data_IF_557853591569
#
_entry.id   IF_557853591569
#
_cell.length_a   1.000
_cell.length_b   1.000
_cell.length_c   1.000
_cell.angle_alpha   90.00
_cell.angle_beta   90.00
_cell.angle_gamma   90.00
#
_symmetry.space_group_name_H-M   'P 1'
#
loop_
_entity.id
_entity.type
_entity.pdbx_description
1 polymer ?
#
# COMPACT_ATOMS: atom_id res chain seq x y z
N UNK A 1 -5.92 -21.66 0.37
CA UNK A 1 -6.96 -22.62 -0.18
C UNK A 1 -8.22 -22.97 0.41
N UNK A 2 -9.40 -22.92 0.21
CA UNK A 2 -9.53 -24.15 0.84
C UNK A 2 -9.79 -25.14 1.69
N UNK A 3 -9.17 -25.92 1.08
CA UNK A 3 -8.17 -27.25 1.36
C UNK A 3 -7.29 -26.99 2.03
N UNK A 4 -6.15 -25.86 2.40
CA UNK A 4 -5.47 -25.57 3.25
C UNK A 4 -5.88 -25.66 4.72
N UNK A 5 -7.43 -24.73 4.53
CA UNK A 5 -8.17 -24.48 5.77
C UNK A 5 -8.42 -25.00 6.47
N UNK A 6 -9.12 -26.32 5.93
CA UNK A 6 -9.63 -27.26 6.59
C UNK A 6 -8.68 -28.55 6.82
N UNK A 7 -7.35 -28.58 6.30
CA UNK A 7 -6.45 -29.47 7.03
C UNK A 7 -5.67 -29.22 8.01
N UNK A 8 -5.97 -27.40 8.76
CA UNK A 8 -5.24 -26.79 9.41
C UNK A 8 -5.49 -27.74 11.19
N UNK A 9 -5.20 -28.32 11.61
CA UNK A 9 -5.55 -29.06 12.84
C UNK A 9 -5.70 -27.59 14.05
N UNK A 10 -6.24 -28.24 15.15
CA UNK A 10 -6.20 -27.25 16.10
C UNK A 10 -4.67 -27.16 16.65
N UNK A 11 -3.41 -27.65 16.77
CA UNK A 11 -2.64 -28.12 17.39
C UNK A 11 -1.89 -27.22 17.01
N UNK A 12 -1.91 -27.01 15.07
CA UNK A 12 -1.01 -26.40 14.74
C UNK A 12 -1.63 -24.41 14.93
N UNK A 13 -2.88 -24.64 15.41
CA UNK A 13 -3.31 -23.28 15.19
C UNK A 13 -2.33 -22.91 17.01
N UNK A 14 -2.55 -23.35 17.82
CA UNK A 14 -1.86 -23.56 19.14
C UNK A 14 -0.81 -23.51 18.95
N UNK A 15 0.49 -24.32 18.87
CA UNK A 15 1.70 -23.57 17.93
C UNK A 15 2.32 -22.39 17.48
N UNK A 16 1.38 -22.23 16.44
CA UNK A 16 1.11 -20.43 15.77
C UNK A 16 1.31 -19.86 17.50
N UNK A 17 0.11 -19.66 17.72
CA UNK A 17 -0.22 -19.01 18.77
C UNK A 17 0.77 -18.79 19.90
N UNK A 18 1.46 -19.95 20.37
CA UNK A 18 2.70 -19.83 21.03
C UNK A 18 3.90 -19.46 20.70
N UNK A 19 3.55 -19.50 19.49
CA UNK A 19 5.11 -18.88 18.69
C UNK A 19 5.68 -17.67 18.39
N UNK A 20 3.93 -17.00 17.86
CA UNK A 20 4.18 -15.43 17.34
C UNK A 20 3.60 -14.52 18.67
N UNK A 21 2.77 -15.14 19.47
CA UNK A 21 1.83 -14.09 20.80
C UNK A 21 2.81 -14.42 21.65
N UNK A 22 3.93 -13.51 21.89
CA UNK A 22 4.99 -13.50 22.75
C UNK A 22 5.26 -11.96 23.41
N UNK A 23 5.80 -12.04 24.50
CA UNK A 23 5.66 -10.54 25.27
C UNK A 23 6.92 -9.92 24.19
N UNK A 24 7.74 -10.41 23.92
CA UNK A 24 8.93 -9.97 23.17
C UNK A 24 8.80 -9.81 21.79
N UNK A 25 7.37 -10.18 21.01
CA UNK A 25 7.13 -10.06 19.73
C UNK A 25 5.68 -8.66 19.91
N UNK A 26 5.64 -8.62 20.94
CA UNK A 26 4.10 -7.69 21.19
C UNK A 26 4.48 -6.48 21.47
N UNK A 27 3.47 -5.54 20.55
CA UNK A 27 3.73 -4.25 21.06
C UNK A 27 2.52 -3.93 21.23
N UNK A 28 2.34 -2.71 22.22
CA UNK A 28 0.88 -2.34 22.47
C UNK A 28 0.89 -0.75 22.53
N UNK A 29 -0.28 -0.24 21.61
CA UNK A 29 -0.30 1.13 21.31
C UNK A 29 -1.38 1.67 21.88
N UNK A 30 -1.81 3.09 22.46
CA UNK A 30 -2.94 3.85 22.69
C UNK A 30 -2.92 5.33 22.45
N UNK A 31 -4.34 5.30 22.30
CA UNK A 31 -4.06 6.94 21.99
C UNK A 31 -5.84 7.72 22.64
N UNK A 32 -5.64 8.68 23.43
CA UNK A 32 -6.83 8.97 23.80
C UNK A 32 -6.84 9.80 24.97
N UNK A 33 -7.96 10.00 25.79
CA UNK A 33 -7.37 10.76 27.56
C UNK A 33 -7.02 9.41 28.05
N UNK A 34 -5.76 9.35 28.41
CA UNK A 34 -5.01 8.13 29.11
C UNK A 34 -3.91 8.48 29.89
N UNK A 35 -3.09 7.92 30.89
CA UNK A 35 -1.94 8.24 31.85
C UNK A 35 -1.12 7.46 31.58
N UNK A 36 -0.30 7.53 31.14
CA UNK A 36 0.42 6.72 30.53
C UNK A 36 1.02 5.02 31.64
N UNK A 37 1.31 5.86 33.06
CA UNK A 37 1.98 4.65 33.76
C UNK A 37 0.70 4.37 33.99
N UNK A 38 -0.79 4.62 34.13
CA UNK A 38 -1.62 3.47 34.56
C UNK A 38 -2.16 2.35 33.09
N UNK A 39 -1.93 3.03 32.14
CA UNK A 39 -2.21 1.79 30.81
C UNK A 39 -1.17 0.78 30.99
N UNK A 40 0.04 1.04 31.36
CA UNK A 40 1.62 0.02 31.18
C UNK A 40 1.30 -0.49 32.70
N UNK A 41 0.24 -0.44 33.91
CA UNK A 41 -0.10 -0.93 34.97
C UNK A 41 -0.58 -1.95 34.93
N UNK A 42 -2.06 -2.05 33.88
CA UNK A 42 -2.97 -2.46 33.44
C UNK A 42 -2.36 -3.51 32.41
N UNK A 43 -1.77 -3.10 31.56
CA UNK A 43 -1.42 -4.03 30.60
C UNK A 43 -0.71 -5.09 31.33
N UNK A 44 0.33 -4.87 31.92
CA UNK A 44 1.56 -5.92 32.80
C UNK A 44 0.57 -6.69 33.61
N UNK A 45 -0.57 -6.25 34.46
CA UNK A 45 -1.59 -6.85 34.90
C UNK A 45 -2.31 -7.96 34.08
N UNK A 46 -2.77 -7.65 33.56
CA UNK A 46 -3.47 -8.44 32.95
C UNK A 46 -2.40 -9.27 31.95
N UNK A 47 -1.56 -9.19 31.17
CA UNK A 47 -0.02 -10.09 30.42
C UNK A 47 -0.02 -11.37 31.72
N UNK A 48 0.17 -10.89 33.40
CA UNK A 48 0.16 -11.95 34.27
C UNK A 48 -0.98 -12.41 34.83
N UNK A 49 -1.62 -11.71 34.98
CA UNK A 49 -3.31 -12.98 34.51
C UNK A 49 -3.09 -13.94 33.75
N UNK A 50 -2.90 -13.46 32.19
CA UNK A 50 -3.17 -14.48 31.53
C UNK A 50 -2.02 -15.60 31.34
N UNK A 51 -0.78 -15.69 32.17
CA UNK A 51 -0.07 -16.51 32.57
C UNK A 51 1.33 -16.17 31.58
N UNK A 52 1.32 -14.81 31.16
CA UNK A 52 2.58 -14.19 30.71
C UNK A 52 3.94 -14.36 31.74
N UNK A 53 5.13 -14.71 31.17
CA UNK A 53 6.01 -14.31 31.53
C UNK A 53 7.16 -13.23 31.07
N UNK A 54 6.95 -12.12 31.83
CA UNK A 54 7.92 -11.04 31.57
C UNK A 54 8.58 -10.85 32.20
N UNK A 55 10.22 -11.50 31.83
CA UNK A 55 11.37 -11.06 32.08
C UNK A 55 11.65 -9.59 31.77
N UNK A 56 12.62 -9.22 33.00
CA UNK A 56 12.91 -7.99 33.11
C UNK A 56 13.80 -7.36 31.56
N UNK A 57 14.46 -8.28 31.99
CA UNK A 57 16.09 -8.09 30.92
C UNK A 57 15.78 -9.17 29.16
N UNK A 58 14.26 -9.44 28.95
CA UNK A 58 14.25 -9.79 27.28
C UNK A 58 14.36 -8.62 27.01
N UNK A 59 15.12 -8.82 25.89
CA UNK A 59 15.21 -7.59 24.69
C UNK A 59 13.37 -7.77 23.68
N UNK A 60 13.26 -6.94 22.85
CA UNK A 60 12.44 -7.27 22.35
C UNK A 60 12.95 -7.98 20.82
N UNK A 61 11.73 -8.46 20.23
CA UNK A 61 12.35 -9.27 19.16
C UNK A 61 13.04 -8.14 17.51
N UNK A 62 13.84 -8.36 16.84
CA UNK A 62 14.50 -7.34 16.29
C UNK A 62 13.35 -7.25 14.92
N UNK A 63 13.22 -5.89 14.81
CA UNK A 63 11.79 -5.28 13.34
C UNK A 63 12.71 -6.47 12.40
N UNK A 64 11.41 -6.40 11.30
CA UNK A 64 11.98 -7.27 10.19
C UNK A 64 12.88 -6.73 9.32
N UNK A 65 13.57 -7.68 9.05
CA UNK A 65 14.66 -7.07 7.76
C UNK A 65 13.71 -6.71 6.81
N UNK A 66 14.88 -5.63 6.38
CA UNK A 66 14.46 -4.55 5.58
C UNK A 66 14.85 -4.98 4.05
N UNK A 67 15.85 -6.01 3.73
CA UNK A 67 16.62 -6.51 2.83
C UNK A 67 15.53 -6.82 1.67
N UNK A 68 15.59 -6.42 0.72
CA UNK A 68 14.99 -6.47 -0.62
C UNK A 68 14.51 -7.99 -1.02
N UNK A 69 13.35 -8.94 -0.67
CA UNK A 69 12.87 -10.23 -1.56
C UNK A 69 13.40 -10.05 -2.98
N UNK A 70 13.66 -11.05 -3.33
CA UNK A 70 13.38 -11.62 -4.34
C UNK A 70 11.77 -11.94 -5.19
N UNK A 71 11.23 -10.71 -6.12
CA UNK A 71 10.19 -10.69 -6.66
C UNK A 71 10.25 -11.49 -7.23
N UNK A 72 9.75 -13.22 -7.34
CA UNK A 72 9.68 -14.30 -8.26
C UNK A 72 7.90 -14.42 -9.06
N UNK A 73 7.32 -13.32 -9.07
CA UNK A 73 6.23 -12.81 -9.91
C UNK A 73 6.47 -13.03 -11.44
N UNK A 74 5.03 -13.69 -11.77
CA UNK A 74 5.06 -13.69 -13.48
C UNK A 74 4.67 -12.30 -13.96
N UNK A 75 5.88 -11.82 -14.64
CA UNK A 75 5.33 -10.69 -15.75
C UNK A 75 4.45 -11.03 -16.59
N UNK A 76 4.08 -10.57 -17.47
CA UNK A 76 2.88 -10.40 -18.47
C UNK A 76 1.50 -10.29 -18.18
N UNK A 77 0.70 -10.87 -18.85
CA UNK A 77 -0.45 -10.80 -19.27
C UNK A 77 -1.52 -11.89 -18.27
N UNK A 78 -2.22 -12.16 -17.45
CA UNK A 78 -3.07 -13.09 -17.06
C UNK A 78 -4.61 -12.91 -16.62
N UNK A 79 -4.99 -13.84 -17.70
CA UNK A 79 -6.70 -13.52 -17.57
C UNK A 79 -6.92 -14.82 -17.08
N UNK A 80 -8.50 -14.00 -15.89
CA UNK A 80 -9.00 -14.93 -15.18
C UNK A 80 -10.54 -15.23 -15.82
N UNK A 81 -11.08 -16.38 -16.09
CA UNK A 81 -12.30 -16.01 -16.69
C UNK A 81 -13.48 -16.16 -15.53
N UNK A 82 -14.21 -15.07 -15.50
CA UNK A 82 -15.37 -14.82 -14.48
C UNK A 82 -16.80 -14.55 -15.15
N UNK A 83 -17.39 -15.22 -15.20
CA UNK A 83 -18.93 -14.81 -15.51
C UNK A 83 -19.17 -13.65 -14.78
N UNK A 84 -18.80 -12.24 -15.17
CA UNK A 84 -18.70 -11.02 -15.07
C UNK A 84 -19.54 -9.98 -15.56
N UNK A 85 -20.09 -9.28 -15.34
CA UNK A 85 -20.48 -7.89 -16.20
C UNK A 85 -19.17 -7.20 -16.28
N UNK A 86 -18.98 -6.82 -15.41
CA UNK A 86 -17.33 -5.59 -15.73
C UNK A 86 -16.21 -6.33 -15.75
N UNK A 87 -15.29 -6.03 -16.67
CA UNK A 87 -13.96 -6.61 -16.44
C UNK A 87 -12.82 -6.00 -15.95
N UNK A 88 -12.39 -6.19 -14.88
CA UNK A 88 -11.36 -5.97 -13.90
C UNK A 88 -10.14 -6.01 -14.26
N UNK A 89 -9.23 -4.96 -14.07
CA UNK A 89 -8.45 -4.53 -14.69
C UNK A 89 -6.86 -4.60 -13.60
N UNK A 90 -5.70 -4.34 -13.36
CA UNK A 90 -4.93 -4.96 -12.49
C UNK A 90 -3.44 -4.36 -13.65
N UNK A 91 -2.98 -3.42 -13.09
CA UNK A 91 -1.42 -3.62 -14.10
C UNK A 91 -0.69 -2.82 -12.51
N UNK A 92 0.37 -3.75 -12.51
CA UNK A 92 1.27 -3.38 -11.93
C UNK A 92 2.52 -3.79 -11.51
N UNK A 93 3.38 -3.42 -10.54
CA UNK A 93 5.09 -4.26 -10.85
C UNK A 93 5.47 -3.47 -9.83
N UNK A 94 6.46 -4.43 -8.91
CA UNK A 94 7.22 -4.09 -7.82
C UNK A 94 7.65 -2.66 -7.50
N UNK A 95 7.97 -2.50 -6.19
CA UNK A 95 7.97 -1.06 -5.94
C UNK A 95 9.10 -0.84 -4.75
N UNK A 96 9.19 0.34 -4.40
CA UNK A 96 9.70 0.41 -2.65
C UNK A 96 9.49 -0.15 -1.26
N UNK A 97 10.03 -0.77 -0.81
CA UNK A 97 10.16 -1.00 0.51
C UNK A 97 9.39 -0.03 1.59
N UNK A 98 8.82 -0.42 2.67
CA UNK A 98 8.06 0.50 3.46
C UNK A 98 9.31 1.44 4.12
N UNK A 99 10.54 1.23 4.48
CA UNK A 99 11.44 2.04 4.82
C UNK A 99 12.53 2.89 3.93
N UNK A 100 11.92 2.79 2.55
CA UNK A 100 12.70 3.13 1.57
C UNK A 100 12.36 4.91 1.98
N UNK A 101 13.47 5.88 1.92
CA UNK A 101 12.69 7.16 1.84
C UNK A 101 11.96 8.06 1.06
N UNK A 102 12.26 7.16 -0.13
CA UNK A 102 11.26 7.83 -1.18
C UNK A 102 9.74 7.30 -1.23
N UNK A 103 9.20 7.27 0.27
CA UNK A 103 8.21 6.49 0.39
C UNK A 103 6.94 8.02 0.32
N UNK A 104 7.66 9.10 0.59
CA UNK A 104 6.87 10.29 0.37
C UNK A 104 6.33 10.16 -0.81
N UNK A 105 7.78 10.35 -1.52
CA UNK A 105 7.56 10.72 -3.22
C UNK A 105 6.66 10.00 -4.19
N UNK A 106 6.67 8.10 -3.49
CA UNK A 106 5.84 7.48 -3.95
C UNK A 106 4.49 7.76 -3.55
N UNK A 107 3.95 8.31 -2.20
CA UNK A 107 3.00 9.21 -2.05
C UNK A 107 2.23 10.07 -2.64
N UNK A 108 2.86 11.35 -3.21
CA UNK A 108 2.63 11.99 -3.97
C UNK A 108 2.32 11.73 -5.51
N UNK A 109 3.52 10.55 -6.15
CA UNK A 109 3.16 9.87 -7.55
C UNK A 109 1.90 9.39 -7.33
N UNK A 110 1.83 8.38 -6.59
CA UNK A 110 -0.36 8.14 -6.24
C UNK A 110 -0.85 9.12 -6.21
N UNK A 111 -0.80 10.28 -5.36
CA UNK A 111 -1.93 11.45 -5.51
C UNK A 111 -1.81 11.75 -7.16
N UNK A 112 -1.02 12.11 -7.44
CA UNK A 112 -1.08 12.27 -9.08
C UNK A 112 -1.91 10.88 -9.98
N UNK A 113 -1.33 10.54 -9.80
CA UNK A 113 -1.40 9.13 -11.05
C UNK A 113 -2.99 8.67 -10.75
N UNK A 114 -3.03 8.56 -9.61
CA UNK A 114 -4.65 7.96 -9.43
C UNK A 114 -5.24 7.97 -8.19
N UNK A 115 -5.02 9.23 -7.58
CA UNK A 115 -5.27 9.20 -6.03
C UNK A 115 -6.40 10.33 -5.42
N UNK A 116 -7.48 10.43 -6.46
CA UNK A 116 -8.78 11.17 -6.17
C UNK A 116 -9.25 11.87 -7.59
N UNK A 117 -10.40 12.81 -8.12
CA UNK A 117 -10.71 13.08 -9.12
C UNK A 117 -10.07 13.92 -9.49
N UNK A 118 -8.92 14.71 -9.27
CA UNK A 118 -8.17 15.87 -10.44
C UNK A 118 -7.00 14.85 -10.75
N UNK A 119 -6.45 13.47 -10.19
CA UNK A 119 -6.06 12.31 -10.64
C UNK A 119 -5.47 12.60 -12.47
N UNK A 120 -4.82 11.89 -13.01
CA UNK A 120 -4.73 11.61 -14.83
C UNK A 120 -5.30 10.80 -15.38
N UNK A 121 -5.24 9.56 -14.50
CA UNK A 121 -6.24 8.16 -14.55
C UNK A 121 -7.83 9.13 -14.28
N UNK A 122 -8.33 9.08 -13.50
CA UNK A 122 -9.49 9.97 -13.39
C UNK A 122 -9.91 10.55 -14.58
N UNK A 123 -9.17 11.88 -14.83
CA UNK A 123 -9.20 12.53 -16.26
C UNK A 123 -9.50 11.65 -16.91
N UNK A 124 -8.29 11.37 -17.36
CA UNK A 124 -8.50 11.17 -18.94
C UNK A 124 -9.23 9.70 -19.28
N UNK A 125 -9.46 8.52 -18.11
CA UNK A 125 -10.24 7.52 -18.64
C UNK A 125 -11.69 7.43 -18.04
N UNK A 126 -11.72 8.20 -16.97
CA UNK A 126 -13.28 7.95 -16.29
C UNK A 126 -13.72 9.86 -17.20
N UNK A 127 -12.70 10.70 -16.77
CA UNK A 127 -14.02 12.38 -17.16
C UNK A 127 -13.92 12.82 -18.33
N UNK A 128 -12.67 12.28 -19.18
CA UNK A 128 -12.87 12.78 -21.03
C UNK A 128 -13.46 11.46 -22.05
N UNK A 129 -13.45 10.40 -21.48
CA UNK A 129 -13.54 9.01 -22.26
C UNK A 129 -15.05 8.49 -21.56
N UNK A 130 -15.44 8.86 -20.43
CA UNK A 130 -16.52 7.63 -19.85
C UNK A 130 -16.19 6.03 -19.77
N UNK A 131 -14.44 5.61 -19.95
CA UNK A 131 -14.57 4.39 -19.98
C UNK A 131 -14.85 2.93 -18.67
N UNK A 132 -14.62 3.67 -17.96
CA UNK A 132 -14.81 3.18 -16.55
C UNK A 132 -15.77 4.28 -15.64
N UNK A 133 -15.95 3.17 -15.02
CA UNK A 133 -16.73 4.34 -12.86
C UNK A 133 -15.89 4.51 -12.41
N UNK A 134 -14.47 3.45 -12.05
CA UNK A 134 -13.38 3.54 -11.21
C UNK A 134 -12.28 3.27 -11.87
N UNK A 135 -11.70 4.16 -11.70
CA UNK A 135 -10.34 4.08 -11.51
C UNK A 135 -9.24 4.82 -10.58
N UNK A 136 -8.40 3.83 -10.27
CA UNK A 136 -7.05 4.57 -9.37
C UNK A 136 -5.67 4.00 -9.29
N UNK A 137 -4.73 4.43 -9.09
CA UNK A 137 -3.94 3.58 -8.54
C UNK A 137 -3.67 3.53 -6.95
N UNK A 138 -2.47 2.78 -6.37
CA UNK A 138 -2.19 2.09 -5.25
C UNK A 138 -0.93 1.98 -4.97
N UNK A 139 -0.40 1.79 -4.24
CA UNK A 139 1.05 1.32 -3.90
C UNK A 139 1.02 0.55 -2.03
N UNK A 140 1.34 -0.79 -1.87
CA UNK A 140 1.64 -1.12 -0.57
C UNK A 140 3.68 -1.79 -0.61
N UNK A 141 3.57 -1.21 0.51
CA UNK A 141 4.95 -1.43 0.77
C UNK A 141 4.89 -2.46 2.19
N UNK A 142 6.18 -3.31 2.30
CA UNK A 142 6.44 -4.58 3.28
C UNK A 142 7.43 -4.23 3.54
N UNK A 143 8.13 -4.63 4.45
CA UNK A 143 9.44 -4.88 4.99
C UNK A 143 10.81 -5.07 4.23
N UNK A 144 10.26 -5.84 3.33
CA UNK A 144 11.49 -6.57 2.48
C UNK A 144 10.63 -6.60 1.07
N UNK A 145 9.49 -6.23 0.76
CA UNK A 145 8.83 -6.28 -0.79
C UNK A 145 8.17 -4.93 -0.82
N UNK A 146 7.36 -4.11 -2.09
CA UNK A 146 6.67 -3.53 -2.10
C UNK A 146 5.72 -3.40 -3.60
N UNK A 147 4.67 -3.35 -3.49
CA UNK A 147 4.10 -3.51 -4.88
C UNK A 147 2.94 -1.56 -5.65
N UNK A 148 3.16 -1.23 -6.68
CA UNK A 148 2.20 -0.99 -6.91
C UNK A 148 1.28 -1.02 -8.12
N UNK A 149 0.07 0.17 -8.08
CA UNK A 149 -0.66 -0.99 -9.24
C UNK A 149 -1.54 -0.22 -9.93
N UNK A 150 -2.01 -0.01 -10.71
CA UNK A 150 -3.33 1.06 -11.29
C UNK A 150 -4.44 -0.64 -11.71
N UNK A 151 -5.40 0.54 -10.88
CA UNK A 151 -6.99 -0.18 -11.46
C UNK A 151 -7.64 0.18 -11.90
N UNK A 152 -8.58 -0.24 -12.96
CA UNK A 152 -9.85 0.08 -13.51
C UNK A 152 -11.46 -1.04 -13.91
N UNK A 153 -12.15 -0.87 -13.73
CA UNK A 153 -13.55 -1.22 -14.04
C UNK A 153 -14.01 -0.96 -15.54
N UNK A 154 -14.28 -1.71 -16.36
CA UNK A 154 -15.01 -1.26 -17.49
C UNK A 154 -15.90 -2.61 -17.77
N UNK A 155 -16.14 -1.92 -19.27
CA UNK A 155 -17.17 -3.20 -20.09
C UNK A 155 -16.12 -3.70 -20.84
N UNK A 156 -16.59 -5.23 -21.01
CA UNK A 156 -15.78 -6.45 -21.66
C UNK A 156 -15.01 -5.76 -23.14
N UNK A 157 -15.79 -5.31 -23.76
CA UNK A 157 -15.40 -4.56 -24.91
C UNK A 157 -14.18 -3.61 -25.03
N UNK A 158 -14.18 -2.43 -23.70
CA UNK A 158 -13.09 -1.82 -23.49
C UNK A 158 -11.82 -1.85 -22.68
N UNK A 159 -11.61 -3.57 -22.98
CA UNK A 159 -10.47 -3.59 -21.90
C UNK A 159 -9.09 -3.43 -22.56
N UNK A 160 -8.93 -3.76 -23.71
CA UNK A 160 -7.84 -3.15 -24.61
C UNK A 160 -7.38 -1.86 -24.87
N UNK A 161 -8.39 -1.08 -24.90
CA UNK A 161 -8.20 0.92 -25.06
C UNK A 161 -8.11 1.06 -23.31
N UNK A 162 -8.28 0.83 -22.20
CA UNK A 162 -8.34 0.92 -21.09
C UNK A 162 -7.16 0.76 -20.46
N UNK A 163 -6.41 -0.56 -20.67
CA UNK A 163 -4.88 -1.07 -20.49
C UNK A 163 -4.02 -0.32 -21.27
N UNK A 164 -4.39 -0.01 -22.02
CA UNK A 164 -3.40 1.25 -23.33
C UNK A 164 -3.56 2.37 -22.78
N UNK A 165 -4.54 3.15 -22.42
CA UNK A 165 -4.53 4.20 -21.25
C UNK A 165 -3.54 4.43 -20.22
N UNK A 166 -4.40 3.30 -19.03
CA UNK A 166 -3.70 3.04 -17.98
C UNK A 166 -1.58 3.09 -17.97
N UNK A 167 -1.17 2.20 -19.01
CA UNK A 167 0.16 1.94 -19.66
C UNK A 167 0.25 3.71 -20.03
N UNK A 168 -0.43 4.10 -20.97
CA UNK A 168 0.14 5.72 -21.47
C UNK A 168 0.38 6.74 -20.66
N UNK A 169 -0.66 6.50 -19.73
CA UNK A 169 -0.78 7.71 -18.31
C UNK A 169 0.43 7.90 -17.65
N UNK A 170 1.09 6.68 -16.76
CA UNK A 170 2.16 5.82 -16.31
C UNK A 170 3.61 6.55 -17.13
N UNK A 171 3.62 6.05 -18.28
CA UNK A 171 4.57 6.38 -19.46
C UNK A 171 4.77 7.84 -19.67
N UNK A 172 3.88 8.79 -19.90
CA UNK A 172 3.85 10.19 -19.76
C UNK A 172 4.26 10.83 -18.04
N UNK A 173 3.70 10.40 -17.08
CA UNK A 173 4.29 10.75 -15.79
C UNK A 173 5.60 10.35 -15.96
N UNK A 174 6.44 9.41 -16.39
CA UNK A 174 7.90 8.91 -16.49
C UNK A 174 8.43 9.93 -17.85
N UNK A 175 8.06 9.70 -18.81
CA UNK A 175 8.81 11.05 -19.79
C UNK A 175 8.67 12.55 -19.12
N UNK A 176 7.29 12.78 -18.90
CA UNK A 176 7.45 14.15 -18.86
C UNK A 176 6.99 14.84 -17.30
N UNK A 177 7.41 14.27 -16.37
CA UNK A 177 7.20 14.73 -15.13
C UNK A 177 5.98 15.12 -14.81
N UNK A 178 5.60 15.96 -13.86
CA UNK A 178 4.30 16.76 -13.14
C UNK A 178 4.46 17.83 -13.53
N UNK A 179 3.54 18.84 -13.90
CA UNK A 179 3.19 20.22 -13.26
C UNK A 179 3.59 20.91 -11.93
N UNK A 180 3.76 22.27 -11.85
CA UNK A 180 3.52 22.47 -10.37
C UNK A 180 2.21 22.51 -10.20
N UNK A 181 1.58 23.13 -10.66
CA UNK A 181 -0.19 22.86 -10.36
C UNK A 181 -0.62 21.22 -9.67
N UNK A 182 -0.04 20.40 -10.41
CA UNK A 182 0.07 18.68 -10.24
C UNK A 182 0.39 18.65 -8.66
N UNK A 183 2.16 19.11 -8.82
CA UNK A 183 2.48 18.97 -7.22
C UNK A 183 1.78 19.17 -6.46
N UNK A 184 1.24 21.00 -6.39
CA UNK A 184 0.74 21.53 -5.55
C UNK A 184 -0.65 21.34 -5.17
N UNK A 185 -1.79 20.66 -5.80
CA UNK A 185 -2.87 19.58 -5.57
C UNK A 185 -2.82 18.64 -4.59
N UNK A 186 -1.39 17.69 -5.26
CA UNK A 186 -1.06 16.28 -4.61
C UNK A 186 -0.96 16.61 -3.25
N UNK A 187 0.07 17.63 -2.96
CA UNK A 187 0.58 17.87 -1.66
C UNK A 187 -0.34 18.30 -0.84
N UNK A 188 -1.03 19.27 -1.23
CA UNK A 188 -2.24 19.83 -0.53
C UNK A 188 -3.40 18.99 0.13
N UNK A 189 -3.85 18.16 -0.80
CA UNK A 189 -4.26 16.78 -0.67
C UNK A 189 -4.35 15.72 0.27
N UNK A 190 -2.62 15.78 0.37
CA UNK A 190 -2.00 14.96 1.26
C UNK A 190 -2.06 15.23 2.94
N UNK A 191 -1.28 16.89 2.64
CA UNK A 191 -1.41 17.45 3.94
C UNK A 191 -2.47 17.63 4.41
N UNK A 192 -3.74 17.96 3.19
CA UNK A 192 -4.91 18.01 4.36
C UNK A 192 -5.46 16.35 5.01
N UNK A 193 -5.21 15.84 4.23
CA UNK A 193 -5.58 14.29 4.31
C UNK A 193 -5.42 14.16 5.69
N UNK A 194 -4.10 14.12 5.75
CA UNK A 194 -3.02 13.67 7.25
C UNK A 194 -3.81 14.68 8.44
N UNK A 195 -3.96 15.91 8.02
CA UNK A 195 -4.00 17.04 9.35
C UNK A 195 -5.67 16.57 9.93
N UNK A 196 -6.62 15.88 9.03
CA UNK A 196 -8.16 15.90 9.17
C UNK A 196 -7.92 14.44 9.52
N UNK A 197 -6.92 13.70 9.67
CA UNK A 197 -6.69 12.12 9.93
C UNK A 197 -6.78 11.63 11.29
N UNK A 198 -5.85 13.00 11.94
CA UNK A 198 -5.71 13.17 13.66
C UNK A 198 -6.87 13.27 14.67
N UNK A 199 -8.18 13.64 13.98
CA UNK A 199 -9.60 14.38 14.46
C UNK A 199 -9.70 12.61 15.00
N UNK A 200 -9.31 11.25 14.58
CA UNK A 200 -9.53 10.11 15.01
C UNK A 200 -8.11 9.47 15.96
N UNK A 201 -8.50 9.05 17.36
CA UNK A 201 -7.82 8.99 18.25
C UNK A 201 -7.21 7.28 17.69
N UNK A 202 -7.84 6.10 17.07
CA UNK A 202 -7.66 5.11 16.13
C UNK A 202 -6.50 5.49 15.08
N UNK A 203 -6.50 6.48 13.71
CA UNK A 203 -5.57 6.97 13.01
C UNK A 203 -4.46 7.44 13.80
N UNK A 204 -4.55 7.84 14.79
CA UNK A 204 -3.20 8.42 16.11
C UNK A 204 -2.69 6.92 16.91
N UNK A 205 -3.18 6.21 17.14
CA UNK A 205 -2.80 4.79 17.49
C UNK A 205 -2.44 4.03 16.72
N UNK A 206 -2.80 3.97 15.45
CA UNK A 206 -2.47 3.21 14.55
C UNK A 206 -1.15 3.56 13.76
N UNK A 207 -0.55 4.65 14.00
CA UNK A 207 0.43 5.64 13.48
C UNK A 207 1.57 5.10 14.27
N UNK A 208 1.27 5.13 15.31
CA UNK A 208 2.37 4.80 16.68
C UNK A 208 2.91 3.53 16.46
N UNK A 209 1.92 2.40 15.92
CA UNK A 209 1.79 1.07 15.93
C UNK A 209 2.36 0.57 14.66
N UNK A 210 2.55 1.34 13.85
CA UNK A 210 3.35 1.52 12.72
C UNK A 210 5.24 2.12 12.58
N UNK A 211 5.01 3.04 13.15
CA UNK A 211 6.35 3.72 13.44
C UNK A 211 7.14 2.52 14.61
N UNK A 212 6.20 2.04 15.58
CA UNK A 212 7.17 1.28 16.11
C UNK A 212 7.57 -0.05 15.61
N UNK A 213 6.59 -1.03 14.84
CA UNK A 213 6.87 -2.04 13.76
C UNK A 213 7.43 -1.98 12.82
N UNK A 214 7.80 -0.77 11.91
CA UNK A 214 8.44 -0.75 10.27
C UNK A 214 9.23 -0.07 10.85
N UNK A 215 9.67 1.37 11.09
CA UNK A 215 10.68 2.14 10.88
C UNK A 215 11.66 2.02 12.40
N UNK A 216 10.81 1.74 13.76
CA UNK A 216 11.35 2.07 14.86
C UNK A 216 11.82 3.77 15.55
N UNK A 217 11.07 4.07 14.37
CA UNK A 217 11.36 5.65 14.48
C UNK A 217 9.79 6.67 14.60
N UNK A 218 9.75 7.36 15.52
CA UNK A 218 8.57 7.92 15.91
C UNK A 218 8.52 9.23 14.83
N UNK A 219 7.91 9.20 13.31
CA UNK A 219 8.11 10.48 13.22
C UNK A 219 6.62 11.21 13.22
N UNK A 220 6.91 12.66 13.83
CA UNK A 220 5.83 13.59 14.11
C UNK A 220 5.39 13.83 12.97
N UNK A 221 4.11 14.43 13.17
CA UNK A 221 3.28 15.38 12.03
C UNK A 221 4.24 16.30 11.46
N UNK A 222 4.66 17.08 11.92
CA UNK A 222 5.42 18.19 11.35
C UNK A 222 6.30 18.08 10.25
N UNK A 223 7.17 17.32 10.63
CA UNK A 223 8.12 16.23 9.96
C UNK A 223 7.56 15.49 8.66
N UNK A 224 6.50 15.26 9.23
CA UNK A 224 5.62 14.49 8.24
C UNK A 224 5.53 15.17 7.05
N UNK A 225 4.44 16.10 7.81
CA UNK A 225 4.39 17.24 6.70
C UNK A 225 5.28 18.19 5.97
N UNK A 226 6.66 18.24 6.57
CA UNK A 226 7.61 19.09 5.69
C UNK A 226 8.47 17.83 4.88
N UNK A 227 8.28 16.42 5.20
CA UNK A 227 8.97 15.30 3.92
C UNK A 227 7.70 15.77 3.09
N UNK A 228 6.81 15.74 2.96
CA UNK A 228 5.98 15.76 1.82
C UNK A 228 6.06 16.82 0.82
N UNK A 229 5.54 18.27 1.77
CA UNK A 229 6.30 19.58 1.26
C UNK A 229 7.13 19.51 0.31
N UNK A 230 7.96 18.89 1.11
CA UNK A 230 10.12 18.72 0.40
C UNK A 230 9.91 18.07 -1.47
N UNK A 231 8.87 17.31 -1.24
CA UNK A 231 9.03 16.44 -2.73
C UNK A 231 8.96 17.19 -4.06
N UNK A 232 9.83 16.93 -4.67
CA UNK A 232 9.72 17.54 -6.05
C UNK A 232 9.74 17.13 -7.46
N UNK A 233 9.16 17.76 -8.43
CA UNK A 233 8.61 17.31 -9.40
C UNK A 233 9.47 16.29 -10.10
N UNK A 234 10.87 16.37 -10.24
CA UNK A 234 11.89 15.71 -10.57
C UNK A 234 11.91 14.27 -9.87
N UNK A 235 11.99 14.04 -8.19
CA UNK A 235 12.10 12.93 -7.89
C UNK A 235 10.70 12.33 -8.38
N UNK A 236 9.57 12.81 -8.15
CA UNK A 236 8.20 12.03 -8.83
C UNK A 236 8.20 11.55 -9.86
N UNK A 237 9.20 12.53 -11.02
CA UNK A 237 9.15 12.02 -12.45
C UNK A 237 10.45 10.50 -12.40
N UNK A 238 11.48 10.54 -11.43
CA UNK A 238 12.80 9.45 -11.56
C UNK A 238 11.76 8.08 -10.95
N UNK A 239 11.24 8.13 -9.85
CA UNK A 239 10.53 7.01 -9.59
C UNK A 239 9.47 6.81 -10.40
N UNK A 240 8.75 7.56 -11.14
CA UNK A 240 7.90 7.19 -12.25
C UNK A 240 8.69 6.45 -13.52
N UNK A 241 9.67 6.76 -13.75
CA UNK A 241 10.49 6.13 -14.71
C UNK A 241 11.26 4.49 -14.46
N UNK A 242 11.64 4.89 -13.01
CA UNK A 242 11.60 3.30 -12.47
C UNK A 242 10.58 2.27 -12.92
N UNK A 243 9.44 2.77 -12.30
CA UNK A 243 8.22 1.87 -12.55
C UNK A 243 7.86 1.60 -13.47
N UNK A 244 7.75 2.16 -14.80
CA UNK A 244 7.46 2.32 -16.00
C UNK A 244 8.72 1.61 -16.49
N UNK A 245 9.43 1.22 -16.46
CA UNK A 245 10.66 0.38 -17.23
C UNK A 245 10.88 -1.29 -15.70
N UNK A 246 9.99 -1.46 -15.41
CA UNK A 246 9.94 -2.14 -14.49
C UNK A 246 9.02 -3.42 -14.84
N UNK A 247 9.44 -4.74 -14.76
CA UNK A 247 7.72 -5.97 -15.38
C UNK A 247 6.86 -5.70 -15.20
N UNK A 248 5.64 -5.50 -15.94
CA UNK A 248 4.80 -5.03 -15.48
C UNK A 248 3.99 -6.81 -15.80
N UNK A 249 3.11 -6.53 -14.50
CA UNK A 249 2.29 -7.88 -14.22
C UNK A 249 0.81 -7.24 -14.49
N UNK A 250 -0.05 -8.08 -15.83
CA UNK A 250 -1.45 -7.30 -16.01
C UNK A 250 -2.62 -8.57 -15.46
N UNK A 251 -3.08 -8.01 -14.56
CA UNK A 251 -4.24 -9.63 -14.17
C UNK A 251 -5.36 -8.70 -15.13
N UNK A 252 -6.70 -9.46 -15.95
CA UNK A 252 -7.49 -9.23 -16.20
C UNK A 252 -8.85 -10.31 -15.91
N UNK A 253 -9.71 -9.68 -15.25
CA UNK A 253 -11.05 -10.92 -14.08
C UNK A 253 -11.53 -10.60 -15.40
N UNK A 254 -12.38 -11.18 -16.00
CA UNK A 254 -13.72 -10.80 -16.78
C UNK A 254 -14.54 -12.04 -17.63
N UNK A 255 -15.66 -12.13 -18.26
CA UNK A 255 -15.77 -13.07 -19.39
C UNK A 255 -15.47 -13.47 -20.60
N UNK A 256 -14.18 -13.66 -20.84
CA UNK A 256 -13.25 -14.10 -21.56
C UNK A 256 -12.61 -15.27 -21.48
N UNK A 257 -12.23 -15.76 -22.17
CA UNK A 257 -11.40 -17.14 -22.49
C UNK A 257 -10.01 -16.83 -21.77
N UNK A 258 -9.36 -17.98 -21.11
CA UNK A 258 -7.87 -17.38 -20.68
C UNK A 258 -6.89 -17.61 -21.57
N UNK A 259 -6.91 -17.92 -22.57
CA UNK A 259 -6.47 -17.73 -23.88
C UNK A 259 -6.18 -15.96 -24.37
N UNK A 260 -6.91 -15.45 -23.91
CA UNK A 260 -7.15 -13.81 -24.60
C UNK A 260 -6.29 -13.54 -24.45
N UNK A 261 -5.42 -12.37 -25.58
CA UNK A 261 -4.37 -11.75 -25.49
C UNK A 261 -4.45 -10.17 -25.33
N UNK A 262 -5.71 -9.56 -25.67
CA UNK A 262 -5.92 -8.30 -25.77
C UNK A 262 -4.57 -7.85 -26.80
N UNK A 263 -4.05 -8.40 -27.29
CA UNK A 263 -2.84 -7.90 -28.20
C UNK A 263 -1.71 -7.81 -27.33
N UNK A 264 -1.52 -8.04 -25.81
CA UNK A 264 -0.27 -8.35 -25.28
C UNK A 264 0.55 -8.86 -25.68
#
# INVERSE_FOLDING_TARGET
TPAAIRAVARDSVWEHYRRYYRPDELVITAAGGLEHDVVCSLVVDALHAAGWSLEADAAPVDRRSTERAEITGTAGLHVVKRAVEQANIIMGCPTIVATDERRFVMSVLNAVLGGGMSSRLFQEIREKRGLVYSTYSFASSYADAGYFGMYAGCTPSKVRQVLDLLGLELDKLAEGGISDDELRKAVGQLCGGIVLALEDTGSRMSRLGRAELVSGEYQDIDETLRLIKAVTAQEVQELAKELAAAPRTVTVVGPFEETETFGL
#
